data_IF_748313638761
#
_entry.id   IF_748313638761
#
_cell.length_a   1.000
_cell.length_b   1.000
_cell.length_c   1.000
_cell.angle_alpha   90.00
_cell.angle_beta   90.00
_cell.angle_gamma   90.00
#
_symmetry.space_group_name_H-M   'P 1'
#
loop_
_entity.id
_entity.type
_entity.pdbx_description
1 polymer ?
#
# COMPACT_ATOMS: atom_id res chain seq x y z
N UNK A 1 -19.56 -1.69 5.40
CA UNK A 1 -18.16 -2.36 5.25
C UNK A 1 -17.53 -1.72 4.64
N UNK A 2 -17.99 -2.19 2.78
CA UNK A 2 -17.67 -1.38 1.80
C UNK A 2 -16.96 -0.14 1.60
N UNK A 3 -18.00 1.05 2.41
CA UNK A 3 -17.47 2.48 2.71
C UNK A 3 -16.05 3.08 2.88
N UNK A 4 -15.55 1.96 4.33
CA UNK A 4 -14.61 2.20 4.93
C UNK A 4 -13.24 1.46 4.22
N UNK A 5 -13.35 0.45 3.67
CA UNK A 5 -12.23 -0.04 2.81
C UNK A 5 -12.13 0.69 1.19
N UNK A 6 -13.01 1.45 0.83
CA UNK A 6 -12.64 2.48 -0.69
C UNK A 6 -11.83 3.97 0.61
N UNK A 7 -12.19 4.18 1.12
CA UNK A 7 -11.75 5.19 1.90
C UNK A 7 -10.54 5.51 2.42
N UNK A 8 -9.72 3.74 2.74
CA UNK A 8 -8.38 3.39 2.65
C UNK A 8 -7.64 3.26 1.85
N UNK A 9 -7.85 2.67 0.74
CA UNK A 9 -7.63 2.62 -0.53
C UNK A 9 -7.16 3.97 -0.98
N UNK A 10 -8.00 4.82 -1.15
CA UNK A 10 -8.08 5.97 -1.41
C UNK A 10 -6.72 6.80 -1.01
N UNK A 11 -6.73 6.60 -0.04
CA UNK A 11 -5.74 7.57 1.21
C UNK A 11 -4.43 6.47 1.20
N UNK A 12 -4.42 5.40 0.72
CA UNK A 12 -3.19 4.52 0.35
C UNK A 12 -2.47 4.97 -1.06
N UNK A 13 -3.47 5.65 -2.28
CA UNK A 13 -3.07 6.04 -3.39
C UNK A 13 -2.50 7.37 -3.52
N UNK A 14 -3.09 8.25 -2.30
CA UNK A 14 -2.23 9.47 -2.28
C UNK A 14 -0.74 9.25 -1.49
N UNK A 15 -0.20 8.40 -0.58
CA UNK A 15 0.40 7.84 0.47
C UNK A 15 1.57 7.78 -0.50
N UNK A 16 1.01 6.89 -1.24
CA UNK A 16 2.09 6.15 -2.12
C UNK A 16 1.60 6.01 -3.63
N UNK A 17 1.96 7.06 -4.41
CA UNK A 17 1.50 7.52 -5.83
C UNK A 17 2.03 6.73 -6.86
N UNK A 18 1.24 6.49 -7.86
CA UNK A 18 1.66 5.03 -8.92
C UNK A 18 3.14 5.62 -9.16
N UNK A 19 4.07 4.70 -9.55
CA UNK A 19 5.34 4.32 -9.92
C UNK A 19 6.12 5.23 -8.62
N UNK A 20 5.93 5.26 -7.58
CA UNK A 20 6.85 5.58 -6.48
C UNK A 20 7.87 4.07 -6.17
N UNK A 21 8.86 4.33 -5.62
CA UNK A 21 9.86 3.66 -5.17
C UNK A 21 9.19 2.82 -3.90
N UNK A 22 9.53 1.65 -3.66
CA UNK A 22 9.36 0.76 -2.55
C UNK A 22 9.72 1.70 -1.20
N UNK A 23 10.92 1.99 -1.43
CA UNK A 23 11.42 2.73 -0.23
C UNK A 23 10.82 4.22 -0.18
N UNK A 24 10.28 4.76 -1.08
CA UNK A 24 9.32 5.79 -0.52
C UNK A 24 8.25 5.70 -0.13
N UNK A 25 7.39 4.52 -0.85
CA UNK A 25 6.33 3.89 -0.12
C UNK A 25 6.36 3.43 1.15
N UNK A 26 7.26 2.78 1.74
CA UNK A 26 7.64 2.13 2.60
C UNK A 26 7.99 3.22 4.00
N UNK A 27 8.89 4.06 3.65
CA UNK A 27 8.91 5.36 4.64
C UNK A 27 7.46 5.96 4.74
N UNK A 28 6.58 6.72 3.87
CA UNK A 28 5.40 7.15 3.86
C UNK A 28 4.13 6.15 4.92
N UNK A 29 4.69 4.92 4.50
CA UNK A 29 3.49 3.91 5.46
C UNK A 29 3.93 4.15 6.64
N UNK A 30 5.35 4.19 6.87
CA UNK A 30 5.85 4.20 8.58
C UNK A 30 5.11 5.55 9.36
N UNK A 31 5.40 6.80 8.59
CA UNK A 31 5.53 8.01 9.30
C UNK A 31 4.03 7.97 9.53
N UNK A 32 2.62 7.32 8.72
CA UNK A 32 1.56 7.25 8.51
C UNK A 32 1.09 6.43 9.37
N UNK A 33 2.15 5.62 10.05
CA UNK A 33 1.53 4.78 11.36
C UNK A 33 0.79 3.41 10.99
N UNK A 34 1.07 3.19 9.24
CA UNK A 34 0.29 1.89 9.04
C UNK A 34 1.28 0.57 9.53
N UNK A 35 0.79 -0.25 9.57
CA UNK A 35 1.74 -1.53 9.51
C UNK A 35 1.14 -2.03 8.61
N UNK A 36 2.14 -2.90 7.91
CA UNK A 36 2.75 -3.33 7.02
C UNK A 36 3.51 -4.52 6.95
N UNK A 37 3.60 -5.69 6.34
CA UNK A 37 4.48 -6.93 6.16
C UNK A 37 5.14 -6.54 4.65
N UNK A 38 6.40 -6.41 4.65
CA UNK A 38 7.31 -6.28 3.28
C UNK A 38 7.75 -7.43 3.32
N UNK A 39 7.59 -7.94 1.61
CA UNK A 39 8.33 -9.39 0.78
C UNK A 39 9.06 -9.30 -0.53
N UNK A 40 9.64 -7.75 -0.34
CA UNK A 40 10.46 -7.75 -1.18
C UNK A 40 9.32 -6.91 -2.64
N UNK A 41 9.22 -7.67 -3.45
CA UNK A 41 8.17 -6.93 -4.25
C UNK A 41 6.77 -7.01 -4.50
N UNK A 42 6.21 -7.47 -2.65
CA UNK A 42 4.81 -7.24 -2.30
C UNK A 42 4.80 -6.31 -1.13
N UNK A 43 4.12 -5.39 -0.82
CA UNK A 43 3.86 -5.15 0.60
C UNK A 43 2.06 -5.01 0.89
N UNK A 44 1.87 -5.57 2.18
CA UNK A 44 0.79 -5.93 2.17
C UNK A 44 0.47 -5.30 3.62
N UNK A 45 -0.93 -4.32 3.73
CA UNK A 45 -1.09 -3.66 4.76
C UNK A 45 -2.37 -4.02 5.26
N UNK A 46 -2.51 -5.14 6.14
CA UNK A 46 -3.50 -6.28 6.51
C UNK A 46 -4.81 -5.37 7.12
N UNK A 47 -4.51 -4.09 7.90
CA UNK A 47 -5.28 -3.19 8.70
C UNK A 47 -6.32 -2.92 7.24
N UNK A 48 -5.68 -1.85 6.47
CA UNK A 48 -6.25 -1.74 5.50
C UNK A 48 -6.92 -2.49 4.03
N UNK A 49 -6.31 -3.45 4.39
CA UNK A 49 -7.29 -4.78 3.66
C UNK A 49 -6.39 -4.50 2.08
N UNK A 50 -4.91 -3.58 1.95
CA UNK A 50 -4.73 -4.05 0.76
C UNK A 50 -3.17 -4.60 0.30
N UNK A 51 -2.55 -4.60 -0.55
CA UNK A 51 -1.53 -4.85 -0.98
C UNK A 51 -1.34 -3.82 -2.59
N UNK A 52 0.30 -3.99 -1.88
CA UNK A 52 0.62 -2.13 -3.46
C UNK A 52 2.08 -3.69 -3.49
N UNK A 53 1.98 -3.66 -5.10
CA UNK A 53 2.43 -4.52 -6.04
C UNK A 53 3.59 -3.65 -6.80
N UNK A 54 4.97 -4.03 -6.43
CA UNK A 54 6.50 -3.29 -6.79
C UNK A 54 6.75 -4.22 -7.95
N UNK A 55 7.14 -3.92 -9.31
CA UNK A 55 7.84 -4.16 -10.56
C UNK A 55 9.29 -3.02 -10.62
N UNK A 56 10.80 -3.90 -10.70
CA UNK A 56 11.43 -3.40 -10.31
C UNK A 56 11.79 -2.14 -9.56
N UNK A 57 11.35 -2.16 -8.40
CA UNK A 57 11.14 -1.14 -7.76
C UNK A 57 10.51 -0.46 -7.60
N UNK A 58 9.59 -0.29 -8.46
CA UNK A 58 8.60 1.05 -8.21
C UNK A 58 7.20 0.40 -8.09
N UNK A 59 6.07 1.19 -7.76
CA UNK A 59 4.59 0.95 -7.29
C UNK A 59 4.50 0.62 -8.48
N UNK A 60 3.28 -0.38 -8.95
CA UNK A 60 2.55 -0.54 -10.49
C UNK A 60 1.21 -0.45 -10.21
N UNK A 61 0.91 -1.38 -8.73
CA UNK A 61 -0.97 -1.57 -8.24
C UNK A 61 -0.66 -1.50 -6.77
N UNK A 62 -1.94 -0.93 -6.76
CA UNK A 62 -2.85 -1.24 -5.25
C UNK A 62 -3.97 -1.61 -5.42
N UNK A 63 -4.18 -3.10 -4.88
CA UNK A 63 -4.93 -3.82 -4.56
C UNK A 63 -5.37 -4.13 -3.28
N UNK A 64 -7.23 -4.57 -3.06
CA UNK A 64 -7.58 -4.57 -2.02
C UNK A 64 -7.21 -6.06 -1.58
N UNK A 65 -6.80 -6.17 -0.16
CA UNK A 65 -6.71 -7.63 0.30
C UNK A 65 -7.85 -8.18 0.83
N UNK A 66 -8.72 -8.87 0.50
CA UNK A 66 -9.25 -10.02 1.17
C UNK A 66 -8.97 -11.46 1.47
N UNK A 67 -8.97 -11.36 3.08
CA UNK A 67 -8.47 -13.06 3.28
C UNK A 67 -9.65 -13.95 3.19
#
# INVERSE_FOLDING_TARGET
MYQATYSALSQLKQLCPAHSSIASCLNQLRQAKIQFLNLGNIVICPQQGCILFFKQRHLMEIETFSA
#
